data_IF_208154882208
#
_entry.id   IF_208154882208
#
_cell.length_a   1.000
_cell.length_b   1.000
_cell.length_c   1.000
_cell.angle_alpha   90.00
_cell.angle_beta   90.00
_cell.angle_gamma   90.00
#
_symmetry.space_group_name_H-M   'P 1'
#
loop_
_entity.id
_entity.type
_entity.pdbx_description
1 polymer ?
#
# COMPACT_ATOMS: atom_id res chain seq x y z
N UNK A 1 15.73 -18.09 17.29
CA UNK A 1 15.58 -16.18 17.12
C UNK A 1 15.86 -15.99 15.65
N UNK A 2 15.89 -16.92 14.74
CA UNK A 2 16.39 -16.28 13.55
C UNK A 2 15.20 -15.82 12.26
N UNK A 3 14.26 -16.80 12.47
CA UNK A 3 13.07 -16.14 11.42
C UNK A 3 12.35 -15.15 11.25
N UNK A 4 11.76 -14.89 12.58
CA UNK A 4 11.41 -13.46 13.42
C UNK A 4 11.94 -12.26 12.75
N UNK A 5 13.34 -12.44 12.66
CA UNK A 5 13.89 -11.26 12.21
C UNK A 5 14.21 -11.55 10.84
N UNK A 6 14.29 -12.48 10.34
CA UNK A 6 14.22 -12.32 8.94
C UNK A 6 12.83 -12.01 7.79
N UNK A 7 11.49 -12.30 8.38
CA UNK A 7 10.17 -11.64 8.20
C UNK A 7 10.83 -10.29 8.54
N UNK A 8 10.44 -9.84 9.44
CA UNK A 8 10.72 -8.36 9.90
C UNK A 8 11.74 -7.50 9.32
N UNK A 9 12.68 -7.90 8.86
CA UNK A 9 13.84 -7.28 7.80
C UNK A 9 13.25 -7.03 6.55
N UNK A 10 12.45 -8.13 5.88
CA UNK A 10 11.77 -8.45 4.64
C UNK A 10 10.47 -7.25 4.56
N UNK A 11 10.01 -7.43 5.47
CA UNK A 11 8.69 -6.28 5.63
C UNK A 11 9.34 -4.90 5.94
N UNK A 12 10.23 -4.54 6.41
CA UNK A 12 10.72 -3.24 6.47
C UNK A 12 11.80 -2.72 5.55
N UNK A 13 12.24 -3.96 4.21
CA UNK A 13 12.77 -3.46 3.19
C UNK A 13 11.57 -2.71 2.28
N UNK A 14 10.47 -3.98 2.18
CA UNK A 14 9.31 -3.67 1.23
C UNK A 14 8.83 -2.52 1.60
N UNK A 15 8.64 -1.77 2.83
CA UNK A 15 8.07 -0.64 3.15
C UNK A 15 8.97 0.55 2.55
N UNK A 16 9.93 0.22 2.89
CA UNK A 16 11.18 1.48 2.32
C UNK A 16 10.70 1.23 0.37
N UNK A 17 10.71 0.26 -0.27
CA UNK A 17 10.54 0.58 -1.33
C UNK A 17 8.96 1.30 -1.61
N UNK A 18 7.86 0.63 -0.91
CA UNK A 18 6.86 1.70 -1.24
C UNK A 18 6.36 2.82 -0.84
N UNK A 19 7.43 2.81 -0.29
CA UNK A 19 7.51 4.28 0.38
C UNK A 19 7.89 5.19 -1.18
N UNK A 20 9.00 5.04 -1.56
CA UNK A 20 10.07 5.55 -2.59
C UNK A 20 8.54 5.84 -3.92
N UNK A 21 8.30 4.52 -3.86
CA UNK A 21 7.05 4.35 -5.26
C UNK A 21 6.26 5.45 -5.23
N UNK A 22 5.81 5.34 -3.71
CA UNK A 22 4.52 6.52 -3.26
C UNK A 22 5.03 7.78 -3.63
N UNK A 23 5.91 8.19 -3.34
CA UNK A 23 6.58 9.16 -3.52
C UNK A 23 6.90 9.88 -5.08
N UNK A 24 6.97 8.83 -5.68
CA UNK A 24 7.19 8.84 -7.27
C UNK A 24 5.43 8.83 -8.03
N UNK A 25 4.79 8.29 -7.04
CA UNK A 25 3.04 8.26 -7.94
C UNK A 25 2.18 10.07 -7.41
N UNK A 26 2.84 10.30 -5.80
CA UNK A 26 2.21 11.74 -5.78
C UNK A 26 3.05 12.67 -6.13
N UNK A 27 4.27 13.16 -6.41
CA UNK A 27 4.81 14.21 -7.01
C UNK A 27 4.81 14.34 -8.15
N UNK A 28 4.65 13.50 -9.33
CA UNK A 28 4.24 13.32 -10.68
C UNK A 28 2.67 14.14 -11.06
N UNK A 29 1.62 13.39 -9.93
CA UNK A 29 0.42 14.08 -10.25
C UNK A 29 0.12 15.04 -9.22
N UNK A 30 0.66 15.89 -8.32
CA UNK A 30 0.42 16.97 -7.86
C UNK A 30 1.20 17.94 -8.56
N UNK A 31 2.24 17.73 -8.87
CA UNK A 31 2.95 18.76 -10.23
C UNK A 31 1.92 18.55 -11.25
N UNK A 32 1.23 17.57 -12.05
CA UNK A 32 0.45 17.86 -13.33
C UNK A 32 -1.12 18.43 -12.60
N UNK A 33 -1.07 18.40 -11.61
CA UNK A 33 -2.78 18.79 -10.93
C UNK A 33 -2.30 20.56 -11.00
N UNK A 34 -1.05 20.99 -10.58
CA UNK A 34 -0.63 22.51 -10.51
C UNK A 34 -0.79 22.76 -11.96
N UNK A 35 0.17 22.44 -13.04
CA UNK A 35 0.36 22.70 -14.00
C UNK A 35 -1.18 22.60 -15.35
N UNK A 36 -2.03 22.15 -14.43
CA UNK A 36 -3.36 21.51 -15.80
C UNK A 36 -4.58 22.75 -14.71
N UNK A 37 -4.18 23.99 -13.97
CA UNK A 37 -4.63 24.77 -12.98
C UNK A 37 -5.79 24.18 -12.33
N UNK A 38 -6.11 23.03 -11.74
CA UNK A 38 -7.04 22.28 -10.75
C UNK A 38 -7.58 21.14 -11.23
N UNK A 39 -7.32 21.22 -13.14
CA UNK A 39 -8.93 20.44 -13.93
C UNK A 39 -7.66 19.12 -14.32
N UNK A 40 -8.64 17.95 -13.94
CA UNK A 40 -8.35 17.01 -14.26
C UNK A 40 -8.02 16.28 -15.17
N UNK A 41 -6.62 15.74 -16.36
CA UNK A 41 -6.85 14.82 -17.19
C UNK A 41 -7.40 14.17 -17.78
N UNK A 42 -7.13 12.94 -15.93
CA UNK A 42 -7.93 11.55 -16.24
C UNK A 42 -9.35 12.12 -16.85
N UNK A 43 -9.48 10.84 -17.91
CA UNK A 43 -11.04 11.24 -18.25
C UNK A 43 -11.28 12.28 -19.15
N UNK A 44 -10.48 13.08 -19.64
CA UNK A 44 -10.95 14.32 -20.11
C UNK A 44 -11.01 13.69 -21.59
N UNK A 45 -12.17 14.22 -22.22
CA UNK A 45 -12.38 13.89 -23.42
C UNK A 45 -12.56 15.27 -24.22
N UNK A 46 -12.44 15.45 -25.60
CA UNK A 46 -12.24 16.72 -26.49
C UNK A 46 -12.14 16.18 -28.30
N UNK A 47 -12.57 17.26 -28.78
CA UNK A 47 -12.37 17.55 -30.38
C UNK A 47 -11.44 18.45 -30.05
N UNK A 48 -10.78 18.45 -31.53
CA UNK A 48 -10.13 19.31 -32.40
C UNK A 48 -10.78 20.35 -32.75
N UNK A 49 -10.66 21.69 -32.80
CA UNK A 49 -11.91 22.74 -33.69
C UNK A 49 -11.00 22.55 -34.96
N UNK A 50 -12.05 22.55 -36.19
CA UNK A 50 -11.74 22.34 -37.42
C UNK A 50 -11.27 23.61 -38.23
N UNK A 51 -11.60 25.38 -37.13
CA UNK A 51 -11.09 26.49 -37.86
C UNK A 51 -10.27 26.84 -37.31
N UNK A 52 -9.53 26.94 -36.07
CA UNK A 52 -8.66 27.35 -35.50
C UNK A 52 -7.36 26.48 -34.76
N UNK A 53 -7.92 24.81 -35.16
CA UNK A 53 -7.23 24.05 -34.45
C UNK A 53 -6.55 24.08 -33.40
N UNK A 54 -7.72 24.69 -32.50
CA UNK A 54 -7.72 24.42 -30.99
C UNK A 54 -8.14 23.25 -30.39
N UNK A 55 -7.67 22.51 -29.59
CA UNK A 55 -7.86 21.41 -28.50
C UNK A 55 -9.13 21.64 -27.51
N UNK A 56 -10.54 21.62 -28.30
CA UNK A 56 -11.96 22.06 -27.04
C UNK A 56 -11.87 20.63 -26.04
N UNK A 57 -10.72 20.86 -24.82
CA UNK A 57 -11.64 19.85 -23.58
C UNK A 57 -12.62 20.48 -22.58
N UNK A 58 -13.23 18.97 -22.72
CA UNK A 58 -13.84 18.20 -21.92
C UNK A 58 -13.62 18.35 -20.64
N UNK A 59 -13.35 18.83 -19.80
CA UNK A 59 -13.05 17.97 -18.64
C UNK A 59 -13.66 17.79 -17.59
N UNK A 60 -13.24 16.24 -17.27
CA UNK A 60 -13.82 15.46 -16.34
C UNK A 60 -13.76 16.28 -15.68
N UNK A 61 -14.80 15.24 -13.79
CA UNK A 61 -14.92 15.69 -12.75
C UNK A 61 -13.12 15.18 -11.71
N UNK A 62 -12.94 16.38 -11.04
CA UNK A 62 -11.91 16.73 -10.43
C UNK A 62 -11.69 15.37 -9.27
N UNK A 63 -12.45 15.15 -9.25
CA UNK A 63 -13.11 13.46 -7.77
C UNK A 63 -11.89 12.37 -8.38
N UNK A 64 -11.34 12.29 -9.77
CA UNK A 64 -10.33 11.16 -10.06
C UNK A 64 -8.96 11.38 -9.56
N UNK A 65 -8.45 12.57 -10.34
CA UNK A 65 -7.52 13.03 -9.61
C UNK A 65 -7.18 13.55 -7.95
N UNK A 66 -8.13 14.29 -7.21
CA UNK A 66 -8.03 13.71 -5.91
C UNK A 66 -7.90 12.35 -5.17
N UNK A 67 -8.62 11.84 -5.96
CA UNK A 67 -8.48 10.69 -5.33
C UNK A 67 -7.60 9.47 -5.61
N UNK A 68 -7.11 9.78 -6.41
CA UNK A 68 -5.41 9.46 -7.45
C UNK A 68 -4.69 10.07 -5.97
N UNK A 69 -4.70 11.15 -5.58
CA UNK A 69 -3.58 11.99 -5.03
C UNK A 69 -4.04 11.85 -3.49
N UNK A 70 -5.36 11.65 -3.14
CA UNK A 70 -5.54 10.89 -1.77
C UNK A 70 -4.67 9.50 -1.34
N UNK A 71 -5.12 8.65 -2.12
CA UNK A 71 -4.57 7.00 -2.14
C UNK A 71 -2.96 7.11 -2.07
N UNK A 72 -2.53 7.93 -3.16
CA UNK A 72 -0.90 8.24 -2.99
C UNK A 72 -0.64 8.63 -1.57
N UNK A 73 -0.90 9.74 -0.50
CA UNK A 73 -0.60 10.69 0.31
C UNK A 73 -1.41 9.88 1.22
N UNK A 74 -2.17 8.55 1.31
CA UNK A 74 -2.18 7.99 2.05
C UNK A 74 -1.20 6.17 2.15
N UNK A 75 -0.59 6.30 1.33
CA UNK A 75 0.54 5.02 1.11
C UNK A 75 1.57 5.70 1.35
N UNK A 76 2.18 6.71 1.35
CA UNK A 76 3.20 7.49 1.61
C UNK A 76 3.05 7.77 3.41
N UNK A 77 1.84 8.24 3.95
CA UNK A 77 1.34 7.94 5.60
C UNK A 77 2.15 6.50 6.08
N UNK A 78 0.78 5.51 5.31
CA UNK A 78 1.03 4.22 6.28
C UNK A 78 2.45 3.77 5.63
N UNK A 79 3.07 3.61 4.57
CA UNK A 79 4.50 3.43 4.81
C UNK A 79 5.33 3.98 5.72
N UNK A 80 5.09 5.20 5.92
CA UNK A 80 6.47 6.18 6.89
C UNK A 80 6.16 5.33 8.40
N UNK A 81 4.84 5.79 8.36
CA UNK A 81 4.05 5.50 9.87
C UNK A 81 4.83 3.66 10.11
N UNK A 82 4.50 2.61 9.24
CA UNK A 82 4.76 1.25 9.50
C UNK A 82 6.24 1.33 9.29
N UNK A 83 7.20 1.70 8.80
CA UNK A 83 8.29 1.98 8.66
C UNK A 83 9.19 2.17 9.92
N UNK A 84 8.48 3.18 10.78
CA UNK A 84 9.30 3.92 11.99
C UNK A 84 8.44 2.97 12.94
N UNK A 85 7.47 2.07 12.89
CA UNK A 85 7.25 0.77 13.62
C UNK A 85 8.24 -0.22 13.64
N UNK A 86 8.36 -0.35 12.26
CA UNK A 86 8.92 -1.94 12.45
C UNK A 86 10.75 -1.63 12.65
N UNK A 87 11.35 0.06 12.61
CA UNK A 87 12.89 -0.10 13.15
C UNK A 87 12.67 0.35 14.69
N UNK A 88 11.58 0.65 14.90
CA UNK A 88 11.63 0.84 16.85
C UNK A 88 11.58 -0.95 17.14
N UNK A 89 10.92 -1.83 16.59
CA UNK A 89 10.55 -3.44 16.76
C UNK A 89 11.99 -4.25 17.04
N UNK A 90 12.79 -3.19 15.23
CA UNK A 90 14.01 -3.53 15.26
C UNK A 90 15.42 -3.35 16.31
N UNK A 91 14.80 -2.21 17.18
CA UNK A 91 16.04 -2.00 18.07
C UNK A 91 15.31 -2.23 19.09
N UNK A 92 14.36 -2.49 19.69
CA UNK A 92 14.10 -3.05 21.18
C UNK A 92 13.74 -4.25 20.96
N UNK A 93 14.32 -5.19 19.89
CA UNK A 93 14.19 -6.31 20.01
C UNK A 93 12.76 -7.08 20.72
N UNK A 94 11.56 -6.42 20.12
CA UNK A 94 10.06 -6.73 21.06
C UNK A 94 9.85 -7.29 20.36
N UNK A 95 8.76 -8.28 20.53
CA UNK A 95 7.93 -8.66 19.25
C UNK A 95 6.51 -8.08 19.24
N UNK A 96 5.99 -8.07 18.25
CA UNK A 96 4.51 -7.48 17.81
C UNK A 96 3.27 -8.39 18.76
N UNK A 97 2.35 -7.52 19.33
CA UNK A 97 1.35 -8.60 19.81
C UNK A 97 0.48 -8.80 18.53
N UNK A 98 -0.44 -9.70 18.70
CA UNK A 98 -1.21 -10.73 17.86
C UNK A 98 -1.90 -9.41 17.35
N UNK A 99 -2.89 -9.00 18.19
CA UNK A 99 -3.53 -7.56 17.15
C UNK A 99 -3.17 -6.70 16.58
N UNK A 100 -2.05 -6.32 16.71
CA UNK A 100 -1.26 -5.38 16.18
C UNK A 100 -0.73 -5.99 14.72
N UNK A 101 -0.35 -7.36 14.94
CA UNK A 101 -0.02 -8.32 13.34
C UNK A 101 -1.44 -8.32 12.47
N UNK A 102 -2.96 -8.37 13.18
CA UNK A 102 -3.58 -8.26 12.88
C UNK A 102 -4.44 -7.19 11.79
N UNK A 103 -4.35 -5.82 12.15
CA UNK A 103 -4.27 -4.28 11.88
C UNK A 103 -3.59 -4.34 10.67
N UNK A 104 -1.91 -4.77 10.73
CA UNK A 104 -1.38 -4.70 9.31
C UNK A 104 -1.54 -5.40 8.62
N UNK A 105 -2.06 -6.55 8.69
CA UNK A 105 -2.48 -7.61 7.82
C UNK A 105 -3.96 -6.54 6.83
N UNK A 106 -5.08 -6.04 7.82
CA UNK A 106 -6.34 -5.60 7.73
C UNK A 106 -6.11 -4.15 6.61
N UNK A 107 -4.91 -3.40 7.26
CA UNK A 107 -4.53 -2.04 6.71
C UNK A 107 -3.80 -2.48 5.16
N UNK A 108 -3.22 -3.60 5.05
CA UNK A 108 -2.12 -4.00 3.74
C UNK A 108 -3.34 -4.30 2.95
N UNK A 109 -4.47 -5.24 3.43
CA UNK A 109 -5.11 -5.70 2.27
C UNK A 109 -5.96 -4.69 1.54
N UNK A 110 -6.23 -3.36 2.70
CA UNK A 110 -7.22 -2.32 2.20
C UNK A 110 -6.16 -1.26 1.33
N UNK A 111 -5.13 -0.81 1.42
CA UNK A 111 -4.73 -0.10 1.00
C UNK A 111 -3.87 -0.76 -0.35
N UNK A 112 -4.06 -1.93 -0.76
CA UNK A 112 -3.27 -2.98 -1.57
C UNK A 112 -5.15 -2.79 -2.71
N UNK A 113 -6.19 -2.87 -2.32
CA UNK A 113 -7.46 -2.66 -2.95
C UNK A 113 -7.50 -1.29 -3.49
N UNK A 114 -6.98 -0.29 -2.66
CA UNK A 114 -7.01 1.17 -3.33
C UNK A 114 -6.38 1.63 -4.24
N UNK A 115 -5.08 1.07 -4.35
CA UNK A 115 -3.58 1.23 -5.26
C UNK A 115 -4.11 0.84 -6.34
N UNK A 116 -4.72 -0.78 -6.28
CA UNK A 116 -5.24 -1.42 -7.85
C UNK A 116 -6.30 -0.47 -7.92
N UNK A 117 -7.28 -0.29 -7.72
CA UNK A 117 -8.08 1.01 -8.25
C UNK A 117 -7.47 2.75 -8.86
N UNK A 118 -6.88 3.05 -7.91
CA UNK A 118 -5.63 3.89 -8.40
C UNK A 118 -4.98 3.44 -9.70
N UNK A 119 -4.24 2.76 -9.91
CA UNK A 119 -3.71 2.79 -10.97
C UNK A 119 -4.87 2.08 -12.29
N UNK A 120 -5.71 1.28 -12.42
CA UNK A 120 -6.92 0.98 -13.15
C UNK A 120 -7.42 2.76 -13.23
N UNK A 121 -7.98 3.06 -12.62
CA UNK A 121 -7.93 4.68 -13.13
C UNK A 121 -6.99 5.54 -13.62
N UNK A 122 -5.80 6.04 -13.66
CA UNK A 122 -4.97 6.21 -13.70
C UNK A 122 -4.23 5.83 -15.41
N UNK A 123 -4.52 4.27 -15.50
CA UNK A 123 -4.58 3.95 -16.92
C UNK A 123 -4.96 4.07 -17.75
N UNK A 124 -6.44 3.64 -17.41
CA UNK A 124 -7.26 3.59 -18.24
C UNK A 124 -8.27 5.22 -18.47
N UNK A 125 -7.94 6.45 -17.64
CA UNK A 125 -8.14 7.91 -17.85
C UNK A 125 -6.96 8.35 -18.65
N UNK A 126 -5.65 8.07 -18.68
CA UNK A 126 -4.93 8.33 -19.20
C UNK A 126 -4.92 7.61 -21.19
N UNK A 127 -5.66 6.40 -21.45
CA UNK A 127 -5.81 5.99 -22.59
C UNK A 127 -6.87 6.95 -23.15
N UNK A 128 -7.72 7.43 -22.45
CA UNK A 128 -8.93 8.32 -22.52
C UNK A 128 -8.46 9.31 -23.09
N UNK A 129 -7.34 9.89 -22.96
CA UNK A 129 -7.01 11.09 -23.03
C UNK A 129 -6.21 11.11 -24.53
N UNK A 130 -5.32 10.28 -24.51
CA UNK A 130 -4.80 9.58 -25.53
C UNK A 130 -5.48 9.39 -27.01
N UNK A 131 -6.56 9.06 -26.63
CA UNK A 131 -7.61 8.49 -27.28
C UNK A 131 -8.05 9.86 -28.32
N UNK A 132 -8.32 11.00 -27.49
CA UNK A 132 -8.67 12.52 -28.09
C UNK A 132 -7.50 12.92 -28.92
N UNK A 133 -6.41 13.07 -28.54
CA UNK A 133 -5.22 13.90 -28.76
C UNK A 133 -4.62 12.94 -29.90
N UNK A 134 -5.16 11.77 -30.37
CA UNK A 134 -4.38 11.37 -31.60
C UNK A 134 -5.27 11.56 -32.63
N UNK A 135 -6.46 12.24 -32.47
CA UNK A 135 -6.85 12.50 -33.50
C UNK A 135 -6.51 13.39 -34.61
N UNK A 136 -5.28 14.18 -33.73
CA UNK A 136 -4.32 15.16 -34.83
C UNK A 136 -2.88 14.66 -34.76
N UNK A 137 -3.04 14.02 -33.56
CA UNK A 137 -0.74 13.92 -33.76
C UNK A 137 -0.77 12.37 -33.86
N UNK A 138 0.22 11.73 -34.32
CA UNK A 138 0.58 10.63 -34.86
C UNK A 138 0.88 9.62 -33.42
N UNK A 139 1.39 10.03 -32.50
CA UNK A 139 1.45 9.52 -31.09
C UNK A 139 1.14 10.22 -30.32
N UNK A 140 0.74 10.17 -28.86
CA UNK A 140 -0.08 10.74 -28.04
C UNK A 140 1.34 11.61 -27.03
N UNK A 141 2.51 10.87 -27.19
CA UNK A 141 3.95 11.52 -26.90
C UNK A 141 4.09 13.07 -27.52
N UNK A 142 4.04 13.11 -29.14
CA UNK A 142 4.16 14.32 -29.92
C UNK A 142 3.26 15.41 -29.28
N UNK A 143 2.18 15.42 -28.66
CA UNK A 143 1.45 16.33 -27.97
C UNK A 143 1.87 16.85 -26.67
N UNK A 144 2.49 16.06 -26.72
CA UNK A 144 3.41 16.07 -24.93
C UNK A 144 4.72 17.59 -25.33
N UNK A 145 5.00 18.05 -26.46
CA UNK A 145 5.80 18.85 -26.64
C UNK A 145 5.33 20.28 -27.08
N UNK A 146 4.10 20.06 -27.36
CA UNK A 146 3.01 21.90 -27.83
C UNK A 146 1.88 22.12 -26.58
N UNK A 147 2.22 23.21 -26.59
CA UNK A 147 0.80 23.67 -25.72
C UNK A 147 -0.39 23.64 -26.88
N UNK A 148 -1.21 22.93 -26.52
CA UNK A 148 -2.54 22.23 -27.20
C UNK A 148 -3.30 22.99 -26.82
N UNK A 149 -3.62 24.03 -25.16
CA UNK A 149 -5.10 24.36 -24.92
C UNK A 149 -4.41 26.35 -24.72
N UNK A 150 -4.39 27.05 -25.86
CA UNK A 150 -4.44 28.19 -25.49
C UNK A 150 -5.59 29.32 -24.90
N UNK A 151 -6.29 28.74 -24.36
CA UNK A 151 -7.46 29.87 -23.72
C UNK A 151 -7.78 29.25 -22.52
N UNK A 152 -7.18 28.66 -21.84
CA UNK A 152 -7.93 27.63 -20.43
C UNK A 152 -6.67 28.01 -19.19
N UNK A 153 -5.15 28.66 -19.90
CA UNK A 153 -4.48 29.17 -18.95
C UNK A 153 -3.53 27.62 -18.95
N UNK A 154 -3.46 26.51 -19.04
CA UNK A 154 -3.09 25.20 -19.10
C UNK A 154 -1.98 24.67 -19.68
N UNK A 155 -1.05 24.53 -19.11
CA UNK A 155 0.37 24.13 -19.39
C UNK A 155 0.28 22.35 -19.78
N UNK A 156 0.46 21.99 -20.98
CA UNK A 156 -0.03 20.51 -21.07
C UNK A 156 1.32 19.88 -21.57
N UNK A 157 2.54 21.01 -21.62
CA UNK A 157 3.60 20.25 -21.72
C UNK A 157 4.40 19.43 -20.85
N UNK A 158 4.94 18.23 -21.10
CA UNK A 158 5.38 17.58 -20.42
C UNK A 158 4.56 16.58 -19.69
N UNK A 159 3.21 16.41 -20.15
CA UNK A 159 2.06 15.52 -19.32
C UNK A 159 2.40 14.37 -19.41
N UNK A 160 2.86 13.52 -20.88
CA UNK A 160 3.18 12.27 -20.86
C UNK A 160 4.27 11.62 -19.98
N UNK A 161 5.56 12.36 -19.92
CA UNK A 161 6.07 12.17 -18.58
C UNK A 161 5.31 11.99 -17.60
N UNK A 162 4.99 12.84 -17.24
CA UNK A 162 4.34 12.92 -15.73
C UNK A 162 2.84 12.12 -15.15
N UNK A 163 2.44 11.55 -16.02
CA UNK A 163 1.60 10.35 -16.14
C UNK A 163 2.07 9.11 -16.24
N UNK A 164 2.65 9.59 -17.15
CA UNK A 164 3.75 7.55 -17.38
C UNK A 164 4.39 7.35 -15.92
N UNK A 165 4.99 8.37 -15.15
CA UNK A 165 5.86 7.91 -13.99
C UNK A 165 4.83 7.79 -13.15
N UNK A 166 3.65 7.99 -12.45
CA UNK A 166 2.99 7.82 -11.61
C UNK A 166 2.18 6.64 -12.22
N UNK A 167 1.79 6.09 -13.52
CA UNK A 167 1.58 4.94 -13.57
C UNK A 167 2.53 3.87 -13.08
N UNK A 168 3.65 3.77 -13.72
CA UNK A 168 4.69 3.18 -13.06
C UNK A 168 4.87 3.38 -11.91
N UNK A 169 4.71 4.38 -10.85
CA UNK A 169 4.70 4.07 -9.53
C UNK A 169 3.75 3.44 -9.05
N UNK A 170 2.28 3.76 -9.76
CA UNK A 170 1.18 2.92 -9.09
C UNK A 170 0.86 1.88 -9.14
N UNK A 171 1.54 0.82 -10.37
CA UNK A 171 1.62 -0.35 -10.74
C UNK A 171 2.56 -0.89 -9.93
N UNK A 172 4.12 -0.82 -9.99
CA UNK A 172 4.83 -0.72 -9.25
C UNK A 172 4.34 -1.27 -7.66
N UNK A 173 3.79 -0.36 -7.21
CA UNK A 173 3.66 -0.01 -5.64
C UNK A 173 2.54 -0.97 -5.15
N UNK A 174 1.48 -1.21 -6.85
CA UNK A 174 0.59 -2.31 -6.38
C UNK A 174 1.12 -3.78 -5.90
N UNK A 175 2.34 -4.47 -6.55
CA UNK A 175 3.01 -5.44 -6.75
C UNK A 175 3.95 -5.63 -5.20
N UNK A 176 4.10 -4.67 -4.32
CA UNK A 176 4.76 -4.20 -3.17
C UNK A 176 3.93 -4.56 -2.10
N UNK A 177 2.28 -3.82 -2.29
CA UNK A 177 1.63 -4.09 -1.52
C UNK A 177 0.64 -5.27 -1.79
N UNK A 178 0.82 -6.42 -2.67
CA UNK A 178 0.26 -7.60 -2.46
C UNK A 178 1.54 -8.50 -1.87
N UNK A 179 2.31 -8.41 -2.21
CA UNK A 179 3.51 -9.07 -1.27
C UNK A 179 3.59 -8.56 0.28
N UNK A 180 3.41 -7.48 0.53
CA UNK A 180 3.29 -6.98 2.06
C UNK A 180 2.42 -7.72 2.71
N UNK A 181 0.60 -7.69 1.73
CA UNK A 181 -0.33 -8.50 2.16
C UNK A 181 -0.02 -9.64 2.35
N UNK A 182 0.37 -10.63 1.56
CA UNK A 182 1.06 -11.97 1.71
C UNK A 182 2.32 -11.96 3.44
N UNK A 183 3.01 -11.36 3.33
CA UNK A 183 4.22 -11.34 4.45
C UNK A 183 3.00 -11.09 6.11
N UNK A 184 2.18 -10.24 5.72
CA UNK A 184 1.50 -9.55 7.38
C UNK A 184 0.48 -10.60 7.49
N UNK A 185 0.03 -11.55 6.62
CA UNK A 185 -0.93 -12.61 6.57
C UNK A 185 0.05 -13.96 6.95
N UNK A 186 1.17 -14.19 6.50
CA UNK A 186 2.15 -14.95 6.92
C UNK A 186 2.12 -15.30 8.43
N UNK A 187 2.43 -13.56 8.78
CA UNK A 187 2.62 -13.03 9.97
C UNK A 187 2.28 -13.28 11.06
N UNK A 188 0.93 -12.97 10.68
CA UNK A 188 -0.28 -13.31 11.42
C UNK A 188 -0.61 -14.68 12.01
N UNK A 189 -0.56 -16.01 10.52
CA UNK A 189 -0.55 -16.82 11.11
C UNK A 189 0.33 -17.47 11.66
N UNK A 190 1.26 -17.24 11.61
CA UNK A 190 2.42 -17.54 12.80
C UNK A 190 2.38 -17.53 14.10
N UNK A 191 1.98 -16.16 14.00
CA UNK A 191 1.57 -15.66 15.96
C UNK A 191 -0.04 -16.67 16.37
N UNK A 192 -0.75 -16.88 15.19
CA UNK A 192 -1.93 -17.45 16.12
C UNK A 192 -1.68 -19.24 16.41
N UNK A 193 -0.48 -19.53 15.63
CA UNK A 193 0.31 -20.73 15.54
C UNK A 193 0.44 -20.72 16.89
N UNK A 194 1.43 -19.84 17.37
CA UNK A 194 2.60 -19.67 18.72
C UNK A 194 1.52 -19.25 19.76
N UNK A 195 0.63 -18.71 19.53
CA UNK A 195 -0.92 -18.51 20.87
C UNK A 195 -1.40 -19.77 21.16
N UNK A 196 -1.90 -20.27 20.21
CA UNK A 196 -2.36 -21.68 20.28
C UNK A 196 -1.02 -22.99 21.32
N UNK A 197 0.31 -22.81 20.79
CA UNK A 197 1.05 -23.47 21.43
C UNK A 197 1.41 -22.89 22.66
N UNK A 198 1.21 -21.38 23.38
CA UNK A 198 1.43 -20.92 24.92
C UNK A 198 0.55 -21.35 25.31
N UNK A 199 -1.02 -21.70 24.95
CA UNK A 199 -1.87 -22.14 25.73
C UNK A 199 -1.98 -23.45 25.71
N UNK A 200 -1.81 -24.43 24.80
CA UNK A 200 -1.47 -25.68 25.22
C UNK A 200 -0.32 -26.07 26.00
N UNK A 201 0.62 -25.57 26.28
CA UNK A 201 2.05 -25.67 27.63
C UNK A 201 1.19 -25.23 28.59
N UNK A 202 0.38 -23.96 29.04
CA UNK A 202 -0.10 -23.80 30.41
C UNK A 202 -1.15 -24.40 30.60
N UNK A 203 -1.79 -25.22 29.86
CA UNK A 203 -3.05 -26.16 30.07
C UNK A 203 -1.76 -27.42 30.34
N UNK A 204 -0.80 -28.05 29.78
CA UNK A 204 -0.35 -29.24 30.01
C UNK A 204 0.45 -29.09 31.38
N UNK A 205 0.84 -27.79 31.84
CA UNK A 205 1.51 -27.47 32.93
C UNK A 205 0.98 -27.16 34.15
N UNK A 206 -0.91 -26.79 33.74
CA UNK A 206 -1.50 -27.16 35.31
C UNK A 206 -2.26 -28.89 35.24
N UNK A 207 -2.01 -29.18 34.23
CA UNK A 207 -2.38 -30.98 34.40
C UNK A 207 -1.66 -31.30 34.85
N UNK A 208 0.21 -31.31 34.85
CA UNK A 208 1.26 -32.08 35.10
C UNK A 208 1.43 -31.44 37.19
N UNK A 209 0.91 -30.08 37.30
CA UNK A 209 0.79 -29.79 38.83
C UNK A 209 -0.05 -30.45 39.38
N UNK A 210 -1.06 -30.67 38.81
CA UNK A 210 -2.29 -31.17 39.76
C UNK A 210 -2.19 -32.37 39.93
N UNK A 211 -1.60 -33.52 38.83
CA UNK A 211 -1.01 -34.87 39.20
C UNK A 211 0.21 -34.70 39.96
N UNK A 212 1.12 -34.26 40.15
CA UNK A 212 1.96 -33.84 41.02
C UNK A 212 1.69 -34.02 42.70
N UNK A 213 0.58 -32.79 42.72
CA UNK A 213 -0.01 -33.20 44.02
C UNK A 213 -0.60 -33.67 44.50
N UNK A 214 -1.48 -34.66 43.82
CA UNK A 214 -2.59 -36.25 43.88
C UNK A 214 -1.39 -36.56 44.21
N UNK A 215 -0.21 -37.28 43.62
CA UNK A 215 1.04 -38.21 43.77
C UNK A 215 1.66 -38.29 45.59
N UNK A 216 1.35 -36.77 45.93
CA UNK A 216 2.47 -36.40 46.72
C UNK A 216 1.67 -36.59 47.60
N UNK A 217 0.17 -36.26 48.08
CA UNK A 217 -0.70 -36.57 49.38
C UNK A 217 -0.84 -38.29 49.27
N UNK A 218 -0.41 -39.20 47.93
CA UNK A 218 -1.15 -40.31 47.98
C UNK A 218 0.58 -41.48 48.78
N UNK A 219 1.66 -40.37 48.93
CA UNK A 219 2.75 -40.34 49.36
C UNK A 219 2.65 -40.61 50.70
N UNK A 220 2.15 -39.46 51.33
CA UNK A 220 1.94 -38.80 52.48
C UNK A 220 1.16 -39.82 53.88
N UNK A 221 -0.17 -40.28 52.85
CA UNK A 221 -1.09 -41.48 53.19
C UNK A 221 -0.38 -42.55 53.58
N UNK A 222 0.42 -43.10 52.91
CA UNK A 222 1.54 -44.36 53.25
C UNK A 222 2.48 -44.56 53.88
N UNK A 223 3.00 -43.21 54.34
CA UNK A 223 3.97 -43.40 55.40
C UNK A 223 3.35 -43.90 56.71
N UNK A 224 3.48 -45.27 57.37
CA UNK A 224 3.74 -45.81 58.79
C UNK A 224 3.70 -44.77 59.91
N UNK A 225 3.05 -43.70 61.03
CA UNK A 225 3.61 -43.36 62.22
C UNK A 225 3.75 -44.47 63.11
N UNK A 226 5.45 -44.85 62.86
CA UNK A 226 6.15 -45.65 63.76
C UNK A 226 5.94 -44.91 65.32
N UNK A 227 5.01 -45.03 65.88
CA UNK A 227 5.37 -45.12 67.22
C UNK A 227 5.19 -46.42 67.53
#
# INVERSE_FOLDING_TARGET
MGLGNILLLTQATCYTITLILSVCTVVPMAVHVSKFDGHCLLYTTGSFDSDDGHFIARWASPFYCFFTLAVGGLMVAVSFIQLVRMSIFLYMGTDSSFLSAFLDSVVSVIVMLLVFTTSVLVSDGFRAWCRAITQRFPACEDASVTQISKPDHVDTVGFYMHVGTAQFGAWSSWVCWVLQAVLCTRKLCLYHERENLMISMARERRLLNASHESQSQTVDDTVPILD
#
